data_IF_935606721632
#
_entry.id   IF_935606721632
#
_cell.length_a   1.000
_cell.length_b   1.000
_cell.length_c   1.000
_cell.angle_alpha   90.00
_cell.angle_beta   90.00
_cell.angle_gamma   90.00
#
_symmetry.space_group_name_H-M   'P 1'
#
loop_
_entity.id
_entity.type
_entity.pdbx_description
1 polymer ?
#
# COMPACT_ATOMS: atom_id res chain seq x y z
N UNK A 1 13.78 18.20 6.85
CA UNK A 1 12.72 17.53 6.16
C UNK A 1 13.22 16.61 4.66
N UNK A 2 12.77 15.42 4.79
CA UNK A 2 13.71 14.70 3.55
C UNK A 2 12.29 14.26 2.91
N UNK A 3 11.97 14.56 1.14
CA UNK A 3 10.69 14.26 0.78
C UNK A 3 10.51 12.56 0.95
N UNK A 4 11.05 12.10 1.52
CA UNK A 4 10.69 10.51 1.49
C UNK A 4 9.84 10.22 2.71
N UNK A 5 10.14 10.92 3.72
CA UNK A 5 9.08 10.60 5.45
C UNK A 5 7.84 10.91 5.24
N UNK A 6 6.91 11.64 3.65
CA UNK A 6 5.27 11.71 3.87
C UNK A 6 4.85 10.57 4.02
N UNK A 7 5.64 9.13 3.96
CA UNK A 7 5.28 8.02 4.44
C UNK A 7 5.43 7.31 5.62
N UNK A 8 6.38 8.03 6.45
CA UNK A 8 6.83 7.70 7.78
C UNK A 8 5.37 8.28 8.29
N UNK A 9 4.56 9.76 8.01
CA UNK A 9 3.86 10.01 9.00
C UNK A 9 2.11 9.60 8.34
N UNK A 10 2.55 8.45 6.83
CA UNK A 10 1.31 8.33 6.48
C UNK A 10 0.65 6.86 7.31
N UNK A 11 -0.56 7.49 8.11
CA UNK A 11 -1.05 6.42 9.07
C UNK A 11 -1.60 4.58 8.26
N UNK A 12 -1.54 4.94 6.75
CA UNK A 12 -1.59 3.75 5.72
C UNK A 12 -0.41 3.01 5.67
N UNK A 13 0.45 3.41 5.82
CA UNK A 13 1.81 2.25 5.35
C UNK A 13 1.99 1.67 6.85
N UNK A 14 2.57 2.22 8.20
CA UNK A 14 2.48 1.86 9.76
C UNK A 14 1.86 1.00 9.62
N UNK A 15 0.39 0.84 9.26
CA UNK A 15 -0.88 -0.34 9.30
C UNK A 15 -0.17 -1.04 8.49
N UNK A 16 0.16 -1.13 6.87
CA UNK A 16 0.56 -2.06 6.14
C UNK A 16 1.43 -3.32 7.06
N UNK A 17 2.41 -2.50 7.69
CA UNK A 17 3.93 -3.27 8.36
C UNK A 17 3.55 -3.69 9.40
N UNK A 18 2.50 -3.03 9.89
CA UNK A 18 2.28 -3.69 10.96
C UNK A 18 1.67 -4.96 10.86
N UNK A 19 0.58 -4.96 10.14
CA UNK A 19 -0.40 -6.16 9.52
C UNK A 19 0.99 -7.53 9.15
N UNK A 20 1.73 -7.03 8.15
CA UNK A 20 2.57 -7.87 7.29
C UNK A 20 3.57 -8.35 8.77
N UNK A 21 4.15 -7.12 9.82
CA UNK A 21 4.57 -8.02 11.02
C UNK A 21 3.79 -9.37 11.55
N UNK A 22 2.75 -9.01 11.79
CA UNK A 22 1.77 -10.24 12.79
C UNK A 22 1.35 -11.37 11.79
N UNK A 23 1.24 -11.15 10.28
CA UNK A 23 0.70 -11.97 9.69
C UNK A 23 1.70 -12.56 8.43
N UNK A 24 2.60 -13.76 8.66
CA UNK A 24 3.51 -13.69 7.37
C UNK A 24 3.18 -14.03 6.41
N UNK A 25 1.79 -14.21 6.16
CA UNK A 25 1.18 -14.65 4.54
C UNK A 25 1.14 -13.03 3.92
N UNK A 26 1.00 -11.86 4.99
CA UNK A 26 0.87 -10.45 3.94
C UNK A 26 2.85 -10.11 3.74
N UNK A 27 2.61 -9.86 3.00
CA UNK A 27 4.26 -8.77 2.59
C UNK A 27 3.37 -7.36 2.76
N UNK A 28 3.54 -6.12 2.73
CA UNK A 28 3.55 -5.13 2.57
C UNK A 28 5.14 -4.15 2.40
N UNK A 29 5.01 -3.61 0.90
CA UNK A 29 6.32 -2.94 0.43
C UNK A 29 5.57 -1.35 0.26
N UNK A 30 6.58 -0.21 0.00
CA UNK A 30 6.32 0.87 0.03
C UNK A 30 7.23 1.67 -0.77
N UNK A 31 6.33 1.75 -2.02
CA UNK A 31 7.32 2.36 -3.09
C UNK A 31 6.85 4.04 -3.56
N UNK A 32 7.81 4.85 -3.65
CA UNK A 32 7.69 6.26 -4.01
C UNK A 32 7.67 6.47 -5.64
N UNK A 33 6.27 6.75 -5.94
CA UNK A 33 5.80 7.18 -7.26
C UNK A 33 6.95 8.14 -8.26
N UNK A 34 7.00 8.74 -7.26
CA UNK A 34 8.55 10.20 -7.75
C UNK A 34 9.77 9.05 -8.17
N UNK A 35 10.70 8.27 -7.16
CA UNK A 35 11.59 6.98 -7.46
C UNK A 35 11.25 6.51 -8.89
N UNK A 36 9.88 6.25 -9.07
CA UNK A 36 9.23 5.00 -9.96
C UNK A 36 8.19 4.97 -10.38
N UNK A 37 8.41 5.96 -11.13
CA UNK A 37 7.32 6.61 -12.25
C UNK A 37 6.40 5.38 -12.95
N UNK A 38 7.03 4.78 -13.49
CA UNK A 38 6.56 3.59 -13.79
C UNK A 38 5.63 2.71 -13.50
N UNK A 39 5.69 2.58 -12.18
CA UNK A 39 4.55 1.92 -11.38
C UNK A 39 3.30 2.81 -11.30
N UNK A 40 3.58 4.45 -11.33
CA UNK A 40 1.89 5.15 -11.60
C UNK A 40 1.29 5.03 -13.05
N UNK A 41 2.02 4.45 -14.06
CA UNK A 41 1.43 4.58 -15.10
C UNK A 41 0.98 2.72 -15.30
N UNK A 42 1.86 2.08 -14.72
CA UNK A 42 1.36 0.24 -14.94
C UNK A 42 -0.04 0.44 -13.59
N UNK A 43 -0.32 1.34 -12.73
CA UNK A 43 -1.59 1.11 -11.55
C UNK A 43 -2.14 2.00 -11.86
N UNK A 44 -2.02 3.05 -12.61
CA UNK A 44 -2.61 3.76 -13.07
C UNK A 44 -3.20 4.97 -11.72
N UNK A 45 -1.82 5.44 -10.74
CA UNK A 45 -1.97 5.90 -9.72
C UNK A 45 -2.22 7.18 -9.91
N UNK A 46 -3.49 8.05 -10.12
CA UNK A 46 -4.11 9.23 -10.31
C UNK A 46 -3.49 9.93 -8.79
N UNK A 47 -3.81 8.99 -7.39
CA UNK A 47 -3.93 10.14 -6.16
C UNK A 47 -2.78 8.55 -5.18
N UNK A 48 -2.63 9.88 -4.73
CA UNK A 48 -1.35 8.79 -3.51
C UNK A 48 -2.43 9.42 -2.09
N UNK A 49 -2.47 8.01 -1.20
CA UNK A 49 -1.61 7.00 -1.28
C UNK A 49 -2.53 6.22 -2.43
N UNK A 50 -2.14 5.83 -3.35
CA UNK A 50 -2.53 3.89 -3.67
C UNK A 50 -1.77 2.58 -3.51
N UNK A 51 -2.91 2.26 -3.25
CA UNK A 51 -2.78 0.88 -2.44
C UNK A 51 -3.33 0.03 -3.45
N UNK A 52 -2.07 -1.07 -3.82
CA UNK A 52 -1.88 -2.38 -4.32
C UNK A 52 -2.11 -3.38 -4.20
N UNK A 53 -3.43 -4.53 -3.78
CA UNK A 53 -2.99 -5.67 -3.03
C UNK A 53 -2.94 -6.55 -4.30
N UNK A 54 -1.75 -7.84 -4.23
CA UNK A 54 -1.76 -8.99 -5.15
C UNK A 54 -2.12 -10.02 -4.06
N UNK A 55 -3.12 -10.96 -4.40
CA UNK A 55 -3.85 -12.09 -4.00
C UNK A 55 -2.83 -13.32 -4.55
N UNK A 56 -2.93 -14.36 -3.51
CA UNK A 56 -1.97 -15.68 -4.36
C UNK A 56 -2.42 -16.14 -5.38
N UNK A 57 -3.71 -16.08 -5.48
CA UNK A 57 -4.99 -16.75 -6.73
C UNK A 57 -4.34 -15.57 -8.48
N UNK A 58 -3.58 -14.76 -7.96
CA UNK A 58 -2.61 -13.58 -8.93
C UNK A 58 -4.16 -12.67 -8.99
N UNK A 59 -5.02 -12.64 -8.54
CA UNK A 59 -6.04 -11.33 -8.26
C UNK A 59 -5.32 -10.11 -8.05
N UNK A 60 -5.57 -9.00 -8.71
CA UNK A 60 -4.82 -7.62 -8.06
C UNK A 60 -6.27 -6.99 -8.08
N UNK A 61 -5.61 -5.83 -7.23
CA UNK A 61 -6.66 -4.90 -6.65
C UNK A 61 -6.04 -3.78 -6.43
N UNK A 62 -6.51 -2.31 -6.99
CA UNK A 62 -5.95 -1.57 -6.54
C UNK A 62 -7.10 -0.35 -6.12
N UNK A 63 -6.83 0.23 -5.09
CA UNK A 63 -7.44 0.78 -4.19
C UNK A 63 -6.91 2.51 -4.21
N UNK A 64 -7.18 3.63 -3.75
CA UNK A 64 -6.95 4.57 -3.46
C UNK A 64 -7.68 5.41 -2.61
N UNK A 65 -6.75 6.10 -1.98
CA UNK A 65 -7.09 6.92 -0.38
C UNK A 65 -6.82 6.26 0.36
N UNK A 66 -6.95 7.01 1.82
CA UNK A 66 -6.49 6.74 3.04
C UNK A 66 -7.49 5.82 3.40
N UNK A 67 -7.35 4.75 3.79
CA UNK A 67 -7.94 3.40 4.57
C UNK A 67 -7.25 3.45 5.83
N UNK A 68 -9.06 3.00 6.54
CA UNK A 68 -8.73 3.18 8.08
C UNK A 68 -7.79 1.27 8.11
N UNK A 69 -7.68 0.78 9.49
CA UNK A 69 -7.54 -0.41 9.57
C UNK A 69 -8.57 -1.57 9.23
N UNK A 70 -9.32 -1.86 9.51
CA UNK A 70 -10.86 -2.70 9.54
C UNK A 70 -10.55 -2.71 7.75
N UNK A 71 -10.98 -1.66 7.21
CA UNK A 71 -10.89 -1.67 5.81
C UNK A 71 -9.55 -1.65 5.22
N UNK A 72 -8.53 -1.83 5.62
CA UNK A 72 -7.18 -2.65 5.34
C UNK A 72 -7.17 -4.20 5.76
N UNK A 73 -7.77 -4.55 6.56
CA UNK A 73 -7.97 -5.70 6.76
C UNK A 73 -8.95 -6.64 5.95
N UNK A 74 -9.92 -6.09 5.57
CA UNK A 74 -10.98 -6.37 4.59
C UNK A 74 -10.38 -6.71 3.04
N UNK A 75 -9.32 -5.71 2.80
CA UNK A 75 -8.95 -5.56 1.49
C UNK A 75 -7.46 -6.71 1.64
N UNK A 76 -6.69 -7.04 2.63
CA UNK A 76 -5.95 -8.14 2.80
C UNK A 76 -6.68 -9.88 3.12
N UNK A 77 -7.83 -9.48 3.15
CA UNK A 77 -8.77 -10.85 3.59
C UNK A 77 -8.33 -11.00 4.78
N UNK A 78 -7.54 -10.83 5.57
CA UNK A 78 -6.53 -11.33 7.32
C UNK A 78 -8.01 -10.88 8.12
#
# INVERSE_FOLDING_TARGET
MNPACWLCESSSLSTFLRIASLNPAVRAEAYDVALFPELKDHYGAMSVPCIVVTRADGTRRVEFGKKSIPQMLELVGA
#
